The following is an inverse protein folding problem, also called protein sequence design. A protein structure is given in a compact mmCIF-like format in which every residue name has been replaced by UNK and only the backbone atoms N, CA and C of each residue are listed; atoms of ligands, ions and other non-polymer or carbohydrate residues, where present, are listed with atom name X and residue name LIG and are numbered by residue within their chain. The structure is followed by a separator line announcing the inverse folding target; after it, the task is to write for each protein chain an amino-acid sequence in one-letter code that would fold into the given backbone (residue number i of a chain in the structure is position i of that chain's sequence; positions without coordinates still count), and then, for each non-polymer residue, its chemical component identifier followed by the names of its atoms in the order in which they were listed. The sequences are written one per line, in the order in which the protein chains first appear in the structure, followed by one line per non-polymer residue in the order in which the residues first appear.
data_IF_253243241425
#
_entry.id   IF_253243241425
#
_cell.length_a   1.000
_cell.length_b   1.000
_cell.length_c   1.000
_cell.angle_alpha   90.00
_cell.angle_beta   90.00
_cell.angle_gamma   90.00
#
_symmetry.space_group_name_H-M   'P 1'
#
loop_
_entity.id
_entity.type
_entity.pdbx_description
1 polymer ?
#
# COMPACT_ATOMS: atom_id res chain seq x y z
N UNK A 1 -9.86 5.44 -13.80
CA UNK A 1 -8.40 6.54 -13.23
C UNK A 1 -9.12 6.91 -11.74
N UNK A 2 -7.58 6.63 -10.61
CA UNK A 2 -7.55 6.52 -9.58
C UNK A 2 -6.57 7.57 -9.21
N UNK A 3 -6.36 8.53 -7.95
CA UNK A 3 -5.60 9.05 -7.59
C UNK A 3 -5.18 9.05 -6.32
N UNK A 4 -3.99 8.52 -5.86
CA UNK A 4 -3.61 8.53 -4.40
C UNK A 4 -2.17 9.07 -4.13
N UNK A 5 -2.37 10.02 -3.19
CA UNK A 5 -1.63 11.01 -2.07
C UNK A 5 -0.79 10.18 -1.36
N UNK A 6 0.43 10.75 -0.72
CA UNK A 6 1.17 9.98 0.11
C UNK A 6 2.63 9.74 0.59
N UNK A 7 3.21 9.19 1.63
CA UNK A 7 4.39 9.04 1.29
C UNK A 7 5.28 7.87 1.10
N UNK A 8 6.25 7.63 1.00
CA UNK A 8 6.72 6.77 0.56
C UNK A 8 8.40 5.98 0.53
N UNK A 9 8.65 5.02 1.29
CA UNK A 9 9.93 4.76 1.60
C UNK A 9 10.44 3.45 1.15
N UNK A 10 11.58 3.35 0.94
CA UNK A 10 12.30 1.88 0.42
C UNK A 10 13.98 1.87 1.17
N UNK A 11 14.40 0.61 0.79
CA UNK A 11 15.76 0.42 0.96
C UNK A 11 16.92 1.62 0.42
N UNK A 12 16.52 1.84 -0.83
CA UNK A 12 17.29 3.38 -1.41
C UNK A 12 16.42 4.36 -1.21
N UNK A 13 15.43 4.44 -0.57
CA UNK A 13 14.09 5.96 -0.88
C UNK A 13 13.74 6.80 0.53
N UNK A 14 14.50 7.84 0.98
CA UNK A 14 14.12 7.88 1.87
C UNK A 14 12.59 8.63 1.66
N UNK A 15 11.93 8.81 2.98
CA UNK A 15 10.78 9.02 2.91
C UNK A 15 10.49 10.01 2.03
N UNK A 16 9.35 10.09 1.32
CA UNK A 16 9.60 11.14 0.04
C UNK A 16 7.65 11.28 -0.12
N UNK A 17 7.32 12.16 -0.75
CA UNK A 17 5.90 12.95 -0.76
C UNK A 17 5.71 12.21 -2.40
N UNK A 18 4.53 11.25 -2.52
CA UNK A 18 4.49 10.65 -3.92
C UNK A 18 3.21 10.28 -4.21
N UNK A 19 2.74 10.66 -5.65
CA UNK A 19 1.36 10.37 -5.79
C UNK A 19 1.44 9.51 -6.66
N UNK A 20 0.61 8.46 -6.55
CA UNK A 20 -0.09 6.78 -7.10
C UNK A 20 -1.19 7.34 -8.08
N UNK A 21 -0.89 6.35 -9.51
CA UNK A 21 -1.99 6.84 -10.40
C UNK A 21 -2.33 5.36 -10.47
N UNK A 22 -3.26 4.84 -10.36
CA UNK A 22 -4.13 3.61 -11.34
C UNK A 22 -4.88 3.76 -11.99
N UNK A 23 -4.11 3.68 -13.43
CA UNK A 23 -5.29 3.81 -14.69
C UNK A 23 -5.86 2.60 -15.05
N UNK A 24 -7.24 2.96 -15.84
CA UNK A 24 -7.80 1.69 -16.90
C UNK A 24 -7.07 0.79 -17.83
N UNK A 25 -5.61 1.01 -17.86
CA UNK A 25 -4.84 0.36 -18.55
C UNK A 25 -4.07 -0.75 -17.90
N UNK A 26 -5.07 -1.20 -16.35
CA UNK A 26 -4.18 -1.75 -15.01
C UNK A 26 -3.17 -1.57 -15.25
N UNK A 27 -2.55 -0.07 -14.73
CA UNK A 27 -0.80 0.11 -14.71
C UNK A 27 -1.46 1.31 -13.18
N UNK A 28 -0.04 0.89 -12.61
CA UNK A 28 0.13 1.72 -12.11
C UNK A 28 1.61 2.74 -12.12
N UNK A 29 1.11 3.74 -11.81
CA UNK A 29 2.17 4.92 -12.29
C UNK A 29 2.51 5.84 -10.79
N UNK A 30 3.76 5.99 -10.54
CA UNK A 30 4.59 6.90 -9.81
C UNK A 30 5.42 7.91 -10.03
N UNK A 31 4.53 8.77 -9.08
CA UNK A 31 5.40 10.64 -9.42
C UNK A 31 6.25 11.25 -8.38
N UNK A 32 6.99 11.56 -8.64
CA UNK A 32 7.26 12.70 -7.10
C UNK A 32 7.41 13.78 -8.17
N UNK A 33 5.90 14.84 -7.49
CA UNK A 33 5.45 15.85 -7.53
C UNK A 33 5.17 16.08 -9.47
N UNK A 34 5.88 17.02 -10.09
CA UNK A 34 5.60 17.22 -11.25
C UNK A 34 6.44 15.63 -12.52
N UNK A 35 7.45 15.16 -11.71
CA UNK A 35 8.16 14.06 -12.35
C UNK A 35 7.67 12.43 -12.18
N UNK A 36 7.35 12.13 -13.49
CA UNK A 36 7.10 10.14 -13.35
C UNK A 36 8.21 9.79 -12.96
N UNK A 37 8.41 8.84 -11.91
CA UNK A 37 9.54 7.92 -11.73
C UNK A 37 9.17 6.93 -12.43
N UNK A 38 8.36 6.27 -12.42
CA UNK A 38 7.69 4.83 -13.28
C UNK A 38 6.55 4.55 -13.33
N UNK A 39 6.43 3.34 -13.68
CA UNK A 39 5.01 2.49 -14.88
C UNK A 39 4.89 1.41 -14.94
N UNK A 40 4.19 0.48 -14.17
CA UNK A 40 4.15 -1.17 -13.95
C UNK A 40 2.93 -1.04 -14.31
N UNK A 41 3.05 -2.60 -14.67
CA UNK A 41 1.43 -3.16 -15.31
C UNK A 41 1.08 -4.15 -14.12
N UNK A 42 -0.23 -3.55 -12.98
CA UNK A 42 -0.41 -4.29 -11.87
C UNK A 42 -0.32 -5.80 -11.66
N UNK A 43 -0.02 -6.63 -13.07
CA UNK A 43 0.44 -8.14 -12.52
C UNK A 43 1.78 -8.09 -11.71
N UNK A 44 2.69 -6.98 -11.60
CA UNK A 44 3.96 -6.72 -11.38
C UNK A 44 3.62 -6.18 -9.94
N UNK A 45 2.67 -5.61 -9.31
CA UNK A 45 2.11 -4.73 -8.13
C UNK A 45 1.60 -6.01 -7.65
N UNK A 46 2.26 -6.20 -6.12
CA UNK A 46 1.48 -6.33 -4.75
C UNK A 46 1.36 -5.69 -3.73
N UNK A 47 0.44 -5.71 -3.34
CA UNK A 47 -0.28 -4.78 -2.15
C UNK A 47 -0.41 -5.40 -0.77
N UNK A 48 0.42 -5.60 0.36
CA UNK A 48 -0.07 -6.31 1.52
C UNK A 48 -0.25 -5.00 2.28
N UNK A 49 -1.75 -4.83 3.20
CA UNK A 49 -2.34 -3.95 4.36
C UNK A 49 -1.64 -4.62 5.12
N UNK A 50 -0.58 -3.71 5.77
CA UNK A 50 0.52 -4.04 7.39
C UNK A 50 -0.37 -3.67 8.89
N UNK A 51 -1.10 -2.05 8.31
CA UNK A 51 -1.91 -1.73 9.68
C UNK A 51 -3.44 -0.67 8.61
N UNK A 52 -3.84 0.00 9.71
CA UNK A 52 -5.14 0.96 9.06
C UNK A 52 -4.25 1.85 7.72
N UNK A 53 -2.67 2.55 8.44
CA UNK A 53 -2.35 3.78 7.76
C UNK A 53 -1.48 3.20 6.80
N UNK A 54 -1.25 1.86 6.97
CA UNK A 54 0.50 1.40 5.79
C UNK A 54 0.69 0.21 5.26
N UNK A 55 1.04 0.37 3.81
CA UNK A 55 0.47 -0.61 3.48
C UNK A 55 2.54 -1.08 2.66
N UNK A 56 2.53 -2.37 2.71
CA UNK A 56 4.26 -2.94 2.11
C UNK A 56 3.48 -3.19 0.30
N UNK A 57 4.44 -2.14 -0.09
CA UNK A 57 4.02 -2.31 -2.18
C UNK A 57 5.39 -3.33 -2.66
N UNK A 58 5.68 -4.48 -2.89
CA UNK A 58 6.10 -4.63 -4.07
C UNK A 58 6.11 -4.58 -5.50
N UNK A 59 6.87 -3.65 -6.05
CA UNK A 59 6.54 -3.48 -7.27
C UNK A 59 7.79 -3.70 -7.82
N UNK A 60 7.85 -5.02 -9.23
CA UNK A 60 8.75 -5.73 -9.88
C UNK A 60 9.57 -6.21 -8.89
N UNK A 61 9.45 -6.92 -7.84
CA UNK A 61 10.91 -7.55 -7.38
C UNK A 61 10.67 -6.36 -6.07
N UNK A 62 10.83 -5.05 -5.80
CA UNK A 62 11.49 -4.26 -5.03
C UNK A 62 10.11 -3.93 -3.50
N UNK A 63 10.97 -3.86 -2.96
CA UNK A 63 9.66 -3.74 -1.20
C UNK A 63 9.49 -1.93 -1.05
N UNK A 64 8.72 -1.68 -1.02
CA UNK A 64 7.93 -0.18 -0.43
C UNK A 64 7.32 -0.15 0.74
N UNK A 65 7.65 1.13 1.65
CA UNK A 65 6.33 1.08 2.71
C UNK A 65 5.50 2.48 2.05
N UNK A 66 4.57 2.09 2.13
CA UNK A 66 3.46 3.31 1.44
C UNK A 66 2.23 3.74 2.26
N UNK A 67 2.23 5.14 2.78
CA UNK A 67 1.55 5.72 3.77
C UNK A 67 0.51 7.00 2.66
N UNK A 68 -0.98 6.17 2.56
CA UNK A 68 -1.45 7.06 1.30
C UNK A 68 -2.25 7.66 2.50
N UNK A 69 -2.84 9.15 1.90
CA UNK A 69 -3.43 9.98 2.53
C UNK A 69 -5.11 9.31 2.95
N UNK A 70 -5.79 8.21 1.84
CA UNK A 70 -7.11 8.01 2.20
C UNK A 70 -6.87 6.28 1.60
N UNK A 71 -6.05 5.90 3.23
CA UNK A 71 -6.02 4.57 3.66
C UNK A 71 -6.84 3.45 2.57
N UNK A 72 -8.62 3.50 3.19
CA UNK A 72 -9.40 3.08 2.63
C UNK A 72 -9.45 3.10 1.49
N UNK A 73 -10.07 3.96 0.51
CA UNK A 73 -9.81 3.95 -0.84
C UNK A 73 -8.59 3.35 -1.69
N UNK A 74 -7.45 3.80 -1.18
CA UNK A 74 -5.98 3.02 -1.92
C UNK A 74 -6.20 1.67 -1.85
N UNK A 75 -7.09 0.95 -0.27
CA UNK A 75 -6.60 -0.50 0.00
C UNK A 75 -7.66 -1.15 -1.33
N UNK A 76 -9.05 -0.78 -1.14
CA UNK A 76 -10.11 -0.54 -2.33
C UNK A 76 -9.66 -1.10 -3.58
N UNK A 77 -9.03 -0.05 -3.97
CA UNK A 77 -8.99 0.18 -5.44
C UNK A 77 -7.30 -0.55 -5.86
N UNK A 78 -6.50 -0.59 -5.29
CA UNK A 78 -5.20 -1.63 -5.13
C UNK A 78 -5.29 -3.42 -5.01
N UNK A 79 -6.79 -3.69 -4.56
CA UNK A 79 -6.50 -5.18 -4.31
C UNK A 79 -5.76 -5.21 -3.02
N UNK A 80 -5.40 -4.47 -1.99
CA UNK A 80 -4.45 -4.92 -0.97
C UNK A 80 -4.98 -5.99 -0.01
N UNK A 81 -4.57 -7.00 0.10
CA UNK A 81 -4.58 -8.46 0.84
C UNK A 81 -3.69 -8.17 2.45
N UNK A 82 -4.94 -8.03 3.34
CA UNK A 82 -4.35 -8.43 4.57
C UNK A 82 -4.02 -9.71 5.19
N UNK A 83 -2.55 -9.20 5.50
CA UNK A 83 -1.80 -10.43 6.39
C UNK A 83 -2.05 -10.91 7.40
N UNK A 84 -2.98 -11.55 7.83
CA UNK A 84 -3.77 -12.28 8.92
C UNK A 84 -2.69 -12.87 9.89
N UNK A 85 -1.61 -13.63 9.45
CA UNK A 85 -0.62 -13.93 9.93
C UNK A 85 0.62 -13.64 10.91
N UNK A 86 0.79 -12.52 9.93
CA UNK A 86 2.01 -11.55 10.73
C UNK A 86 1.73 -10.46 11.51
N UNK A 87 -0.19 -10.19 11.55
CA UNK A 87 -0.88 -9.63 12.65
C UNK A 87 -0.43 -10.59 14.07
N UNK A 88 0.07 -9.77 15.07
CA UNK A 88 0.51 -10.91 16.50
C UNK A 88 -1.05 -11.44 16.13
N UNK A 89 -1.47 -12.29 17.32
CA UNK A 89 -2.74 -12.70 18.02
C UNK A 89 -3.73 -12.18 18.76
N UNK A 90 -3.31 -10.92 18.65
CA UNK A 90 -4.27 -9.66 19.89
C UNK A 90 -5.18 -9.33 18.63
N UNK A 91 -6.47 -9.68 18.60
CA UNK A 91 -7.34 -9.45 19.63
C UNK A 91 -8.55 -9.89 19.47
N UNK A 92 -8.68 -10.77 18.65
CA UNK A 92 -10.32 -11.23 19.01
C UNK A 92 -10.76 -12.52 19.60
N UNK A 93 -9.44 -13.07 20.05
CA UNK A 93 -9.87 -14.49 21.11
C UNK A 93 -9.71 -13.52 22.27
N UNK A 94 -8.74 -12.53 22.42
CA UNK A 94 -8.92 -12.15 23.42
C UNK A 94 -9.74 -11.04 24.54
N UNK A 95 -10.24 -10.45 23.04
CA UNK A 95 -11.71 -9.82 23.21
C UNK A 95 -12.73 -10.71 23.63
N UNK A 96 -13.00 -11.73 23.33
CA UNK A 96 -13.99 -12.69 23.63
C UNK A 96 -13.62 -13.00 24.85
N UNK A 97 -12.66 -13.56 25.11
CA UNK A 97 -11.95 -14.31 26.68
C UNK A 97 -12.49 -13.26 27.83
N UNK A 98 -12.12 -11.72 27.39
CA UNK A 98 -12.44 -10.47 28.39
C UNK A 98 -13.91 -10.42 28.90
N UNK A 99 -14.90 -10.95 28.01
CA UNK A 99 -16.08 -10.85 27.92
C UNK A 99 -17.13 -11.86 28.67
N UNK A 100 -16.43 -12.79 29.18
CA UNK A 100 -16.74 -14.29 29.71
C UNK A 100 -16.54 -14.24 31.31
#
# INVERSE_FOLDING_TARGET
MAIYEGRMQGDSLDLSHVTLRLDDDKRLRIFAGPVAVGSWPMSRVSAERTSIYRFSLNIDGELFEFFPEDPLGFSDEIGAVVDLTRTSRFSLKEAIERTR
#
